data_IF_166628366789
#
_entry.id   IF_166628366789
#
_cell.length_a   1.000
_cell.length_b   1.000
_cell.length_c   1.000
_cell.angle_alpha   90.00
_cell.angle_beta   90.00
_cell.angle_gamma   90.00
#
_symmetry.space_group_name_H-M   'P 1'
#
loop_
_entity.id
_entity.type
_entity.pdbx_description
1 polymer ?
#
# COMPACT_ATOMS: atom_id res chain seq x y z
N UNK A 1 -2.12 -6.43 5.66
CA UNK A 1 -3.33 -6.91 5.96
C UNK A 1 -3.89 -5.94 7.04
N UNK A 2 -3.06 -5.50 8.04
CA UNK A 2 -3.94 -4.59 8.79
C UNK A 2 -4.22 -3.13 8.14
N UNK A 3 -3.29 -2.76 7.11
CA UNK A 3 -3.22 -1.61 6.62
C UNK A 3 -4.63 -1.67 5.03
N UNK A 4 -4.29 -2.76 4.47
CA UNK A 4 -5.38 -2.30 3.32
C UNK A 4 -6.64 -2.83 4.29
N UNK A 5 -7.02 -3.08 4.88
CA UNK A 5 -8.31 -3.22 5.38
C UNK A 5 -8.68 -1.43 5.95
N UNK A 6 -7.72 -1.02 6.64
CA UNK A 6 -7.89 0.64 7.03
C UNK A 6 -8.53 1.44 5.91
N UNK A 7 -7.45 1.49 4.70
CA UNK A 7 -7.73 1.81 3.64
C UNK A 7 -9.00 1.95 2.70
N UNK A 8 -9.14 0.48 2.89
CA UNK A 8 -10.67 0.25 2.64
C UNK A 8 -11.92 0.52 3.06
N UNK A 9 -11.83 0.80 4.38
CA UNK A 9 -12.38 1.13 5.30
C UNK A 9 -12.65 2.85 5.23
N UNK A 10 -11.65 3.53 5.05
CA UNK A 10 -11.46 4.94 4.64
C UNK A 10 -12.22 5.53 3.08
N UNK A 11 -11.84 4.48 2.52
CA UNK A 11 -12.58 4.69 1.20
C UNK A 11 -14.10 4.51 0.93
N UNK A 12 -14.79 3.27 1.80
CA UNK A 12 -16.49 3.19 2.61
C UNK A 12 -16.67 4.18 2.83
N UNK A 13 -15.86 4.87 4.26
CA UNK A 13 -16.61 5.74 4.41
C UNK A 13 -16.59 7.29 4.06
N UNK A 14 -15.92 7.31 3.22
CA UNK A 14 -15.97 8.93 2.06
C UNK A 14 -17.33 8.47 0.98
N UNK A 15 -17.79 7.10 0.30
CA UNK A 15 -18.28 7.16 0.09
C UNK A 15 -19.94 6.64 0.58
N UNK A 16 -20.07 6.67 1.78
CA UNK A 16 -21.69 6.57 2.27
C UNK A 16 -22.12 7.83 2.79
N UNK A 17 -21.07 8.75 3.27
CA UNK A 17 -21.02 9.77 3.67
C UNK A 17 -21.28 11.00 2.82
N UNK A 18 -22.65 11.94 2.28
CA UNK A 18 -22.18 12.71 1.55
C UNK A 18 -21.50 14.17 2.32
N UNK A 19 -22.07 14.39 3.65
CA UNK A 19 -21.10 15.39 4.17
C UNK A 19 -19.99 14.83 5.08
N UNK A 20 -18.83 13.86 4.81
CA UNK A 20 -18.16 13.03 6.13
C UNK A 20 -17.14 14.30 6.62
N UNK A 21 -17.86 13.79 8.13
CA UNK A 21 -17.02 14.86 9.50
C UNK A 21 -15.49 14.64 9.41
N UNK A 22 -15.01 15.57 9.21
CA UNK A 22 -13.72 16.56 9.26
C UNK A 22 -12.92 15.51 10.46
N UNK A 23 -13.36 14.90 11.66
CA UNK A 23 -12.83 14.83 12.59
C UNK A 23 -12.87 13.34 12.02
N UNK A 24 -13.63 12.42 11.91
CA UNK A 24 -13.42 10.87 11.60
C UNK A 24 -12.34 10.79 10.56
N UNK A 25 -12.53 11.78 9.08
CA UNK A 25 -11.79 11.64 8.45
C UNK A 25 -10.17 11.71 8.77
N UNK A 26 -9.56 13.02 9.76
CA UNK A 26 -8.33 13.05 9.98
C UNK A 26 -8.33 11.76 11.43
N UNK A 27 -9.35 11.06 12.48
CA UNK A 27 -8.53 9.77 12.71
C UNK A 27 -8.20 8.96 11.55
N UNK A 28 -9.25 8.59 10.93
CA UNK A 28 -9.00 7.46 10.09
C UNK A 28 -7.43 7.62 9.02
N UNK A 29 -7.43 8.87 8.55
CA UNK A 29 -5.81 9.56 8.30
C UNK A 29 -4.97 8.85 9.03
N UNK A 30 -4.93 9.84 10.42
CA UNK A 30 -3.57 9.20 11.17
C UNK A 30 -3.51 8.10 11.64
N UNK A 31 -4.68 6.92 11.65
CA UNK A 31 -4.46 5.92 11.85
C UNK A 31 -3.53 5.38 10.65
N UNK A 32 -4.33 5.34 9.34
CA UNK A 32 -3.84 4.92 8.32
C UNK A 32 -2.70 5.32 7.94
N UNK A 33 -2.11 6.43 8.19
CA UNK A 33 -0.69 7.38 8.10
C UNK A 33 0.65 6.30 8.85
N UNK A 34 0.07 6.15 10.18
CA UNK A 34 0.96 5.59 11.42
C UNK A 34 1.02 4.45 10.60
N UNK A 35 0.10 3.39 10.27
CA UNK A 35 0.81 2.19 10.22
C UNK A 35 1.07 2.20 8.61
N UNK A 36 1.38 3.11 7.45
CA UNK A 36 2.01 3.25 6.05
C UNK A 36 3.23 3.31 7.14
N UNK A 37 3.91 4.56 7.48
CA UNK A 37 5.26 4.87 8.34
C UNK A 37 5.51 3.50 9.02
N UNK A 38 5.13 2.78 9.53
CA UNK A 38 5.32 1.73 10.10
C UNK A 38 5.80 0.58 9.00
N UNK A 39 5.42 0.75 8.15
CA UNK A 39 5.84 -0.61 6.49
C UNK A 39 7.04 -0.50 6.34
N UNK A 40 7.76 0.53 5.97
CA UNK A 40 8.84 0.79 5.67
C UNK A 40 9.99 0.40 6.45
N UNK A 41 9.91 0.42 7.67
CA UNK A 41 11.40 -0.15 8.33
C UNK A 41 10.82 -1.26 9.14
N UNK A 42 9.61 -2.05 8.88
CA UNK A 42 9.53 -3.36 9.08
C UNK A 42 9.95 -4.29 7.98
N UNK A 43 9.55 -4.00 6.45
CA UNK A 43 10.15 -4.20 5.17
C UNK A 43 11.42 -4.23 5.42
N UNK A 44 12.30 -3.38 5.42
CA UNK A 44 14.20 -3.12 5.61
C UNK A 44 14.21 -4.28 6.65
N UNK A 45 13.78 -4.42 7.68
CA UNK A 45 14.08 -5.08 8.65
C UNK A 45 13.53 -6.95 8.37
N UNK A 46 12.85 -7.23 7.77
CA UNK A 46 12.46 -8.88 7.22
C UNK A 46 13.21 -8.78 6.01
N UNK A 47 13.57 -7.93 4.94
CA UNK A 47 14.47 -8.02 3.69
C UNK A 47 16.18 -8.06 4.79
N UNK A 48 16.27 -7.76 5.64
CA UNK A 48 17.79 -8.21 6.25
C UNK A 48 18.08 -9.32 6.89
N UNK A 49 16.72 -9.65 7.71
CA UNK A 49 16.58 -10.95 8.10
C UNK A 49 16.69 -12.19 6.68
N UNK A 50 16.20 -12.18 5.70
CA UNK A 50 15.95 -12.83 4.98
C UNK A 50 16.93 -13.36 3.67
N UNK A 51 18.09 -12.27 3.80
CA UNK A 51 18.79 -11.94 2.68
C UNK A 51 20.83 -12.19 3.55
N UNK A 52 20.79 -13.09 2.59
CA UNK A 52 22.95 -12.94 2.99
C UNK A 52 23.63 -12.08 3.06
N UNK A 53 24.27 -11.81 3.99
CA UNK A 53 25.41 -10.39 4.29
C UNK A 53 26.07 -9.86 2.92
N UNK A 54 26.53 -11.23 2.51
CA UNK A 54 27.11 -10.70 0.94
C UNK A 54 26.26 -9.64 -0.34
N UNK A 55 24.92 -10.53 -0.03
CA UNK A 55 23.82 -9.85 -1.54
C UNK A 55 22.93 -9.04 -0.75
N UNK A 56 23.14 -8.17 0.62
CA UNK A 56 22.43 -7.43 1.19
C UNK A 56 22.00 -5.92 0.44
N UNK A 57 23.23 -5.32 -0.03
CA UNK A 57 23.55 -4.39 -1.16
C UNK A 57 22.86 -4.39 -2.27
N UNK A 58 22.99 -5.30 -3.03
CA UNK A 58 22.23 -5.75 -4.20
C UNK A 58 20.63 -5.80 -4.04
N UNK A 59 20.38 -6.41 -2.92
CA UNK A 59 18.71 -7.10 -2.56
C UNK A 59 18.38 -5.15 -1.68
N UNK A 60 18.68 -4.71 -1.44
CA UNK A 60 17.84 -3.21 -0.86
C UNK A 60 17.86 -2.07 -1.82
N UNK A 61 19.02 -2.41 -2.88
CA UNK A 61 18.75 -1.88 -4.35
C UNK A 61 17.85 -2.08 -5.24
N UNK A 62 17.52 -3.58 -4.98
CA UNK A 62 16.34 -3.79 -6.09
C UNK A 62 15.31 -3.52 -5.15
N UNK A 63 15.38 -3.20 -4.31
CA UNK A 63 13.94 -3.10 -3.27
C UNK A 63 13.49 -1.52 -3.47
N UNK A 64 14.22 -0.54 -3.43
CA UNK A 64 14.37 0.85 -3.48
C UNK A 64 13.63 1.18 -4.63
N UNK A 65 14.68 0.36 -5.97
CA UNK A 65 14.07 0.24 -7.46
C UNK A 65 12.85 -0.01 -7.48
N UNK A 66 12.44 -0.85 -6.97
CA UNK A 66 10.69 -1.21 -7.06
C UNK A 66 9.58 -0.19 -6.38
N UNK A 67 10.36 0.29 -5.15
CA UNK A 67 9.93 1.30 -4.82
C UNK A 67 9.58 2.64 -5.20
N UNK A 68 10.31 2.95 -5.85
CA UNK A 68 11.04 4.22 -6.55
C UNK A 68 10.15 4.48 -8.38
N UNK A 69 9.99 3.00 -8.71
CA UNK A 69 9.05 2.50 -9.98
C UNK A 69 7.61 3.17 -9.87
N UNK A 70 7.24 2.43 -8.55
CA UNK A 70 5.60 2.56 -8.14
C UNK A 70 5.54 4.23 -7.55
N UNK A 71 6.29 4.90 -6.80
CA UNK A 71 6.59 6.26 -6.76
C UNK A 71 6.06 7.32 -8.02
N UNK A 72 6.62 6.51 -9.17
CA UNK A 72 6.61 7.62 -10.74
C UNK A 72 5.59 7.00 -11.09
N UNK A 73 5.11 5.60 -11.27
CA UNK A 73 4.25 5.36 -11.89
C UNK A 73 2.63 6.09 -11.61
N UNK A 74 2.53 5.81 -9.68
CA UNK A 74 1.48 6.30 -8.96
C UNK A 74 0.34 7.47 -9.67
N UNK A 75 1.09 8.92 -9.70
CA UNK A 75 0.91 10.29 -9.84
C UNK A 75 0.65 9.79 -11.11
N UNK A 76 1.02 9.41 -12.31
CA UNK A 76 0.87 9.10 -13.83
C UNK A 76 -0.71 8.66 -14.18
N UNK A 77 -0.97 7.47 -12.99
CA UNK A 77 -2.22 6.46 -12.77
C UNK A 77 -3.15 7.33 -12.40
N UNK A 78 -2.76 7.87 -11.19
CA UNK A 78 -4.10 8.75 -10.35
C UNK A 78 -4.47 9.73 -10.57
N UNK A 79 -3.79 10.67 -11.84
CA UNK A 79 -3.72 11.76 -12.22
C UNK A 79 -4.67 11.64 -13.78
N UNK A 80 -4.11 10.68 -14.50
CA UNK A 80 -5.14 10.09 -15.81
C UNK A 80 -6.94 8.96 -15.40
N UNK A 81 -6.30 8.82 -14.18
CA UNK A 81 -8.17 8.17 -13.67
C UNK A 81 -8.66 9.22 -13.19
N UNK A 82 -8.38 10.76 -12.20
CA UNK A 82 -9.08 11.43 -12.05
C UNK A 82 -9.56 12.45 -12.81
N UNK A 83 -8.72 12.77 -14.38
CA UNK A 83 -8.72 13.57 -15.37
C UNK A 83 -10.03 13.02 -16.28
N UNK A 84 -10.25 11.77 -16.26
CA UNK A 84 -11.20 10.66 -17.23
C UNK A 84 -12.67 10.69 -16.47
N UNK A 85 -12.72 10.38 -14.62
CA UNK A 85 -13.86 10.24 -14.08
C UNK A 85 -14.40 10.98 -13.46
N UNK A 86 -13.52 12.18 -13.05
CA UNK A 86 -14.12 13.65 -12.55
C UNK A 86 -14.22 13.63 -10.59
N UNK A 87 -14.13 12.27 -10.37
CA UNK A 87 -14.49 11.67 -8.95
C UNK A 87 -13.11 11.49 -8.55
N UNK A 88 -12.69 11.80 -7.15
CA UNK A 88 -12.07 11.32 -6.40
C UNK A 88 -11.45 9.92 -5.89
N UNK A 89 -12.93 9.61 -5.86
CA UNK A 89 -13.18 7.95 -5.44
C UNK A 89 -12.67 7.00 -5.87
N UNK A 90 -12.29 7.35 -7.64
CA UNK A 90 -11.66 5.52 -8.27
C UNK A 90 -10.41 5.57 -7.96
N UNK A 91 -9.77 6.42 -8.19
CA UNK A 91 -8.46 6.33 -7.65
C UNK A 91 -8.16 5.72 -6.08
N UNK A 92 -8.87 6.06 -5.00
CA UNK A 92 -8.94 5.00 -3.73
C UNK A 92 -9.12 3.51 -3.91
N UNK A 93 -10.66 3.55 -4.87
CA UNK A 93 -10.78 1.85 -5.05
C UNK A 93 -9.57 1.49 -5.99
N UNK A 94 -8.78 2.03 -6.66
CA UNK A 94 -7.90 1.23 -7.37
C UNK A 94 -6.32 1.04 -6.38
N UNK A 95 -6.56 1.79 -5.32
CA UNK A 95 -4.93 1.73 -4.36
C UNK A 95 -5.26 0.55 -3.42
N UNK A 96 -6.75 0.75 -3.48
CA UNK A 96 -6.97 -0.66 -2.38
C UNK A 96 -6.93 -2.28 -3.16
N UNK A 97 -7.39 -2.02 -4.70
CA UNK A 97 -7.70 -3.13 -5.22
C UNK A 97 -5.88 -3.68 -5.10
N UNK A 98 -5.19 -2.91 -5.91
CA UNK A 98 -3.29 -2.84 -5.57
C UNK A 98 -2.68 -3.34 -4.34
N UNK A 99 -3.21 -2.85 -3.14
CA UNK A 99 -3.13 -3.21 -1.76
C UNK A 99 -3.66 -5.11 -1.68
N UNK A 100 -4.34 -5.10 -2.19
CA UNK A 100 -5.13 -6.24 -2.22
C UNK A 100 -4.87 -7.54 -2.60
N UNK A 101 -4.39 -6.98 -3.64
CA UNK A 101 -3.18 -7.64 -4.83
C UNK A 101 -1.99 -7.88 -4.32
N UNK A 102 -1.32 -7.66 -3.70
CA UNK A 102 0.21 -7.51 -3.04
C UNK A 102 -0.18 -8.66 -2.11
N UNK A 103 -1.32 -8.46 -0.77
CA UNK A 103 -1.41 -9.00 0.02
C UNK A 103 -1.55 -10.80 -0.37
N UNK A 104 -2.35 -10.52 -1.36
CA UNK A 104 -2.17 -11.52 -1.88
C UNK A 104 -1.47 -12.88 -2.41
N UNK A 105 -0.66 -11.92 -3.66
CA UNK A 105 0.42 -11.89 -3.94
C UNK A 105 1.79 -12.84 -2.99
N UNK A 106 1.45 -12.27 -1.13
CA UNK A 106 2.31 -12.22 -0.19
C UNK A 106 1.79 -13.35 0.00
N UNK A 107 0.46 -13.91 0.25
CA UNK A 107 -0.32 -15.50 1.08
C UNK A 107 0.48 -16.17 0.08
N UNK A 108 0.20 -16.29 -1.86
CA UNK A 108 0.06 -17.60 -2.41
C UNK A 108 1.53 -17.87 -1.84
N UNK A 109 3.00 -16.66 -2.23
CA UNK A 109 4.18 -16.86 -1.75
C UNK A 109 4.36 -17.18 -0.67
N UNK A 110 4.05 -17.68 0.33
CA UNK A 110 4.08 -17.93 1.98
C UNK A 110 3.76 -18.81 1.63
N UNK A 111 2.80 -19.64 0.99
CA UNK A 111 2.27 -20.97 0.70
C UNK A 111 3.20 -22.08 0.15
N UNK A 112 4.09 -21.35 -0.80
CA UNK A 112 4.88 -22.22 -1.20
C UNK A 112 5.86 -22.44 -0.59
N UNK A 113 6.40 -21.19 0.52
CA UNK A 113 8.01 -21.68 0.72
C UNK A 113 7.60 -22.46 2.61
N UNK A 114 6.44 -22.87 2.77
CA UNK A 114 6.10 -24.09 3.80
C UNK A 114 6.35 -25.13 3.15
N UNK A 115 6.43 -25.71 2.22
CA UNK A 115 6.59 -27.05 1.61
C UNK A 115 8.11 -27.31 1.48
N UNK A 116 8.84 -26.40 1.19
CA UNK A 116 10.28 -26.67 1.10
C UNK A 116 10.56 -27.16 2.47
#
# INVERSE_FOLDING_TARGET
MVQSVLVLMFAAYLRTNEKPSLWVMSILLFVTSLFFNALQPMAHALLNDVVDGAERGAAFGLFNLVGEIGAVVSPALSGTLFGHYGSRTHAVYIDGALMLAGAGLYVLIRENTSRA
#
